data_IF_895129311649
#
_entry.id   IF_895129311649
#
_cell.length_a   1.000
_cell.length_b   1.000
_cell.length_c   1.000
_cell.angle_alpha   90.00
_cell.angle_beta   90.00
_cell.angle_gamma   90.00
#
_symmetry.space_group_name_H-M   'P 1'
#
loop_
_entity.id
_entity.type
_entity.pdbx_description
1 polymer ?
#
# COMPACT_ATOMS: atom_id res chain seq x y z
N UNK A 1 -10.56 -8.22 -20.83
CA UNK A 1 -9.67 -9.31 -20.83
C UNK A 1 -8.18 -9.14 -20.90
N UNK A 2 -7.81 -8.11 -21.97
CA UNK A 2 -6.20 -8.18 -21.94
C UNK A 2 -5.16 -7.35 -21.32
N UNK A 3 -5.95 -6.47 -19.93
CA UNK A 3 -5.03 -5.63 -19.38
C UNK A 3 -4.94 -6.53 -18.16
N UNK A 4 -5.03 -7.79 -17.41
CA UNK A 4 -4.69 -8.38 -16.51
C UNK A 4 -3.35 -9.70 -16.47
N UNK A 5 -2.96 -9.76 -18.13
CA UNK A 5 -1.82 -10.51 -17.44
C UNK A 5 -0.41 -9.76 -17.98
N UNK A 6 -0.55 -8.08 -18.54
CA UNK A 6 0.71 -7.41 -18.58
C UNK A 6 0.38 -6.69 -17.14
N UNK A 7 0.08 -6.72 -15.86
CA UNK A 7 0.42 -6.49 -14.54
C UNK A 7 1.35 -7.38 -13.91
N UNK A 8 1.14 -8.60 -14.22
CA UNK A 8 1.83 -9.68 -13.25
C UNK A 8 3.02 -9.45 -14.14
N UNK A 9 3.12 -9.49 -15.19
CA UNK A 9 4.43 -9.52 -16.35
C UNK A 9 5.26 -8.23 -15.72
N UNK A 10 4.69 -7.13 -15.72
CA UNK A 10 5.02 -6.15 -15.59
C UNK A 10 5.71 -6.17 -13.75
N UNK A 11 4.98 -6.74 -13.11
CA UNK A 11 5.61 -6.88 -11.42
C UNK A 11 6.50 -7.55 -11.08
N UNK A 12 6.37 -8.91 -12.35
CA UNK A 12 7.75 -9.74 -12.05
C UNK A 12 8.97 -9.17 -12.58
N UNK A 13 9.30 -8.21 -13.69
CA UNK A 13 9.89 -7.79 -14.43
C UNK A 13 10.71 -6.28 -12.63
N UNK A 14 9.69 -5.92 -12.65
CA UNK A 14 9.96 -5.11 -11.06
C UNK A 14 10.30 -5.97 -10.06
N UNK A 15 10.05 -7.16 -9.79
CA UNK A 15 10.54 -7.63 -8.42
C UNK A 15 12.39 -8.27 -8.99
N UNK A 16 12.25 -8.93 -10.42
CA UNK A 16 13.45 -9.26 -11.04
C UNK A 16 14.40 -7.63 -10.89
N UNK A 17 14.11 -7.03 -11.37
CA UNK A 17 15.03 -5.38 -10.86
C UNK A 17 14.95 -5.35 -9.27
N UNK A 18 14.50 -5.43 -8.83
CA UNK A 18 14.86 -4.80 -7.44
C UNK A 18 15.88 -6.12 -6.31
N UNK A 19 15.38 -7.52 -6.99
CA UNK A 19 16.05 -8.74 -6.54
C UNK A 19 17.55 -8.30 -7.17
N UNK A 20 17.88 -8.23 -8.06
CA UNK A 20 19.45 -7.87 -9.12
C UNK A 20 20.16 -6.71 -8.01
N UNK A 21 19.27 -5.68 -7.53
CA UNK A 21 19.90 -4.55 -7.05
C UNK A 21 20.52 -4.93 -5.46
N UNK A 22 19.42 -5.95 -4.72
CA UNK A 22 19.94 -6.80 -3.40
C UNK A 22 21.44 -7.30 -3.19
N UNK A 23 21.14 -8.16 -4.51
CA UNK A 23 22.21 -8.76 -5.16
C UNK A 23 23.88 -8.64 -5.56
N UNK A 24 23.45 -6.68 -5.79
CA UNK A 24 24.73 -6.41 -6.04
C UNK A 24 25.41 -5.86 -5.31
N UNK A 25 26.68 -6.08 -5.58
CA UNK A 25 28.14 -5.63 -4.74
C UNK A 25 27.50 -3.91 -4.32
N UNK A 26 28.04 -3.86 -3.38
CA UNK A 26 27.86 -2.04 -2.67
C UNK A 26 28.30 -1.47 -2.50
N UNK A 27 28.62 -1.09 -4.29
CA UNK A 27 29.79 -0.15 -4.54
C UNK A 27 28.93 0.76 -5.75
N UNK A 28 28.02 0.24 -5.98
CA UNK A 28 27.42 1.56 -7.31
C UNK A 28 26.17 2.40 -6.91
N UNK A 29 27.08 3.40 -6.91
CA UNK A 29 25.72 4.83 -6.18
C UNK A 29 24.89 5.39 -7.22
N UNK A 30 24.31 4.37 -8.69
CA UNK A 30 23.21 4.83 -9.35
C UNK A 30 22.15 3.28 -8.82
N UNK A 31 22.51 2.13 -8.70
CA UNK A 31 21.53 1.29 -8.02
C UNK A 31 21.20 1.59 -6.77
N UNK A 32 22.32 2.33 -5.64
CA UNK A 32 21.80 2.42 -4.83
C UNK A 32 20.74 3.70 -4.63
N UNK A 33 20.31 4.73 -5.47
CA UNK A 33 19.78 5.47 -5.39
C UNK A 33 18.14 5.30 -6.51
N UNK A 34 18.32 4.17 -7.15
CA UNK A 34 17.17 3.23 -7.53
C UNK A 34 16.70 2.89 -6.82
N UNK A 35 17.67 1.92 -6.21
CA UNK A 35 16.95 0.78 -4.70
C UNK A 35 15.76 1.75 -3.88
N UNK A 36 16.54 3.15 -3.57
CA UNK A 36 16.31 3.74 -2.83
C UNK A 36 14.46 4.32 -2.46
N UNK A 37 14.98 4.23 -4.48
CA UNK A 37 13.70 5.57 -5.09
C UNK A 37 12.44 4.28 -5.08
N UNK A 38 13.04 3.14 -5.43
CA UNK A 38 11.39 1.91 -5.12
C UNK A 38 11.45 2.13 -3.82
N UNK A 39 12.13 1.78 -2.68
CA UNK A 39 11.64 1.35 -1.14
C UNK A 39 10.71 3.20 -1.13
N UNK A 40 10.86 4.42 -0.75
CA UNK A 40 10.13 5.05 -0.93
C UNK A 40 8.52 5.10 -1.77
N UNK A 41 8.86 4.65 -3.28
CA UNK A 41 7.72 4.71 -3.41
C UNK A 41 6.90 3.65 -3.06
N UNK A 42 7.29 2.73 -2.62
CA UNK A 42 7.20 1.01 -2.32
C UNK A 42 5.77 1.25 -0.96
N UNK A 43 6.83 2.01 0.18
CA UNK A 43 6.45 2.49 1.37
C UNK A 43 4.92 3.09 1.43
N UNK A 44 4.77 4.06 0.31
CA UNK A 44 3.12 4.85 0.44
C UNK A 44 2.29 3.86 0.14
N UNK A 45 2.84 2.47 -1.20
CA UNK A 45 1.72 1.95 -1.37
C UNK A 45 1.47 0.30 -1.39
N UNK A 46 2.19 -0.11 -0.26
CA UNK A 46 2.60 -1.47 -0.45
C UNK A 46 1.85 -2.20 0.31
N UNK A 47 1.18 -1.63 1.87
CA UNK A 47 0.86 -2.21 2.59
C UNK A 47 -1.48 -1.92 1.89
N UNK A 48 -1.37 -0.73 1.61
CA UNK A 48 -2.52 -0.37 0.94
C UNK A 48 -3.04 -1.88 0.49
N UNK A 49 -2.00 -1.49 -0.56
CA UNK A 49 -2.35 -2.20 -2.22
C UNK A 49 -2.61 -3.88 -1.80
N UNK A 50 -1.91 -4.63 -0.51
CA UNK A 50 -2.02 -5.44 0.29
C UNK A 50 -3.29 -5.95 0.84
N UNK A 51 -3.44 -5.35 1.37
CA UNK A 51 -5.42 -5.06 2.09
C UNK A 51 -6.01 -5.25 1.00
N UNK A 52 -5.99 -4.15 -0.13
CA UNK A 52 -6.93 -4.44 -1.20
C UNK A 52 -7.19 -5.51 -2.22
N UNK A 53 -5.77 -6.26 -2.89
CA UNK A 53 -5.35 -7.48 -2.78
C UNK A 53 -5.92 -8.61 -2.53
N UNK A 54 -5.57 -8.59 -0.97
CA UNK A 54 -6.30 -9.62 -0.07
C UNK A 54 -7.80 -9.56 0.19
N UNK A 55 -8.32 -8.21 0.10
CA UNK A 55 -10.22 -8.06 -0.49
C UNK A 55 -10.48 -8.91 -1.54
N UNK A 56 -9.97 -8.31 -2.81
CA UNK A 56 -10.22 -8.58 -3.83
C UNK A 56 -10.68 -10.18 -3.67
N UNK A 57 -9.56 -10.79 -3.75
CA UNK A 57 -9.34 -12.05 -3.70
C UNK A 57 -10.55 -12.82 -2.82
N UNK A 58 -10.98 -12.08 -2.26
CA UNK A 58 -11.86 -13.07 -1.09
C UNK A 58 -13.61 -12.12 -2.07
N UNK A 59 -13.26 -11.24 -2.82
CA UNK A 59 -14.91 -11.07 -3.42
C UNK A 59 -14.76 -11.65 -5.15
N UNK A 60 -13.45 -12.01 -5.74
CA UNK A 60 -13.74 -12.74 -7.01
C UNK A 60 -14.17 -14.27 -7.28
N UNK A 61 -14.40 -13.68 -8.57
CA UNK A 61 -14.68 -15.56 -8.69
C UNK A 61 -13.41 -16.46 -8.69
N UNK A 62 -13.69 -18.05 -8.82
CA UNK A 62 -13.06 -19.05 -8.74
C UNK A 62 -11.83 -18.76 -9.47
N UNK A 63 -12.38 -18.37 -10.97
CA UNK A 63 -11.38 -18.04 -12.17
C UNK A 63 -10.34 -17.42 -11.60
N UNK A 64 -10.92 -15.87 -11.23
CA UNK A 64 -9.58 -14.88 -11.04
C UNK A 64 -8.84 -14.76 -9.75
N UNK A 65 -9.50 -15.82 -8.70
CA UNK A 65 -8.69 -16.13 -7.66
C UNK A 65 -6.91 -16.46 -8.01
N UNK A 66 -6.97 -17.06 -8.86
CA UNK A 66 -5.17 -17.47 -8.48
C UNK A 66 -4.57 -16.66 -9.39
N UNK A 67 -5.16 -15.66 -10.31
CA UNK A 67 -4.69 -14.61 -10.80
C UNK A 67 -4.89 -13.48 -9.79
N UNK A 68 -5.17 -13.38 -8.80
CA UNK A 68 -4.93 -12.31 -7.72
C UNK A 68 -4.41 -12.99 -6.93
N UNK A 69 -4.24 -14.38 -6.39
CA UNK A 69 -2.84 -14.85 -5.86
C UNK A 69 -2.24 -14.72 -6.21
N UNK A 70 -1.40 -15.13 -7.25
CA UNK A 70 0.01 -14.50 -7.63
C UNK A 70 0.22 -13.44 -7.95
N UNK A 71 -0.75 -12.18 -8.09
CA UNK A 71 -0.14 -10.97 -7.85
C UNK A 71 -0.21 -10.80 -6.15
N UNK A 72 -0.93 -11.04 -5.86
CA UNK A 72 -0.58 -10.89 -4.17
C UNK A 72 1.02 -11.70 -3.78
N UNK A 73 1.51 -12.49 -4.32
CA UNK A 73 2.32 -13.28 -3.90
C UNK A 73 3.67 -12.44 -4.58
N UNK A 74 3.62 -11.45 -5.41
CA UNK A 74 4.54 -11.33 -5.88
C UNK A 74 4.33 -9.53 -5.63
N UNK A 75 3.91 -9.54 -5.26
CA UNK A 75 3.59 -7.97 -4.48
C UNK A 75 4.16 -8.05 -2.98
N UNK A 76 3.78 -9.04 -2.74
CA UNK A 76 4.50 -9.42 -0.90
C UNK A 76 6.16 -9.35 -1.28
N UNK A 77 6.20 -10.45 -2.07
CA UNK A 77 7.85 -10.69 -2.26
C UNK A 77 8.59 -9.37 -2.34
N UNK A 78 8.40 -8.31 -3.72
CA UNK A 78 8.98 -7.39 -4.04
C UNK A 78 8.54 -6.29 -2.79
N UNK A 79 8.05 -6.32 -1.67
CA UNK A 79 8.23 -5.88 -0.26
C UNK A 79 9.63 -6.20 0.26
N UNK A 80 9.38 -7.27 0.54
CA UNK A 80 10.46 -8.08 1.24
C UNK A 80 11.44 -7.41 0.95
N UNK A 81 12.26 -7.69 -0.66
CA UNK A 81 13.46 -7.42 -1.01
C UNK A 81 13.91 -6.08 -1.17
N UNK A 82 12.56 -5.26 -0.91
CA UNK A 82 12.96 -3.67 -0.46
C UNK A 82 12.99 -3.84 0.93
N UNK A 83 12.92 -4.55 1.86
CA UNK A 83 13.50 -4.66 3.11
C UNK A 83 11.85 -4.15 3.70
N UNK A 84 10.82 -4.37 3.16
CA UNK A 84 9.87 -4.23 4.29
C UNK A 84 9.19 -5.50 5.14
N UNK A 85 8.75 -5.04 6.08
CA UNK A 85 8.13 -5.83 7.26
C UNK A 85 6.83 -5.70 7.09
N UNK A 86 6.10 -6.84 7.13
CA UNK A 86 4.20 -6.78 6.93
C UNK A 86 3.81 -6.40 8.16
N UNK A 87 4.59 -6.71 9.48
CA UNK A 87 3.88 -5.89 10.84
C UNK A 87 4.65 -4.49 10.84
N UNK A 88 5.45 -4.23 10.64
CA UNK A 88 5.55 -2.86 11.16
C UNK A 88 5.12 -1.62 9.90
N UNK A 89 4.96 -2.37 8.91
CA UNK A 89 3.95 -1.37 7.48
C UNK A 89 2.44 -2.14 8.24
N UNK A 90 2.04 -2.63 8.55
CA UNK A 90 0.75 -2.76 9.34
C UNK A 90 0.53 -1.95 10.18
N UNK A 91 1.47 -2.23 11.44
CA UNK A 91 1.36 -0.98 12.55
C UNK A 91 1.37 0.33 12.10
N UNK A 92 2.58 1.09 10.93
CA UNK A 92 2.39 2.21 10.24
C UNK A 92 1.05 2.70 9.82
N UNK A 93 0.77 2.08 9.00
CA UNK A 93 -0.44 1.85 8.26
C UNK A 93 -1.86 2.38 9.12
N UNK A 94 -2.12 1.31 10.15
CA UNK A 94 -2.78 1.40 11.85
C UNK A 94 -2.95 2.82 12.26
N UNK A 95 -1.82 3.32 12.37
CA UNK A 95 -1.54 4.35 12.78
C UNK A 95 -1.38 5.68 12.50
N UNK A 96 -1.16 6.02 11.10
CA UNK A 96 -1.86 6.63 9.99
C UNK A 96 -2.96 6.65 9.81
N UNK A 97 -3.86 5.82 9.83
CA UNK A 97 -5.33 5.62 9.50
C UNK A 97 -5.68 6.25 10.79
N UNK A 98 -5.20 6.00 12.45
CA UNK A 98 -5.67 6.59 13.26
C UNK A 98 -5.25 8.37 13.80
N UNK A 99 -4.57 8.76 12.85
CA UNK A 99 -3.90 10.30 12.39
C UNK A 99 -5.69 10.87 11.50
N UNK A 100 -6.05 11.96 12.24
CA UNK A 100 -6.89 12.95 11.24
C UNK A 100 -8.00 12.64 10.78
N UNK A 101 -8.77 13.61 10.30
CA UNK A 101 -9.55 13.86 9.36
C UNK A 101 -8.47 13.83 7.99
N UNK A 102 -8.37 13.13 7.04
CA UNK A 102 -7.84 13.03 5.36
C UNK A 102 -8.41 13.84 4.85
N UNK A 103 -9.48 14.92 4.90
CA UNK A 103 -9.05 16.18 3.81
C UNK A 103 -8.17 17.19 4.44
N UNK A 104 -7.75 17.08 3.41
CA UNK A 104 -6.55 18.42 3.51
C UNK A 104 -6.94 19.89 4.39
N UNK A 105 -7.69 20.82 4.22
CA UNK A 105 -8.35 22.13 4.53
C UNK A 105 -8.87 21.61 6.04
N UNK A 106 -8.97 20.27 6.55
CA UNK A 106 -9.84 19.95 8.09
C UNK A 106 -9.10 20.11 9.35
N UNK A 107 -9.33 21.52 10.32
CA UNK A 107 -8.81 21.98 11.40
C UNK A 107 -8.32 20.29 12.19
N UNK A 108 -9.31 19.42 12.36
CA UNK A 108 -8.20 18.07 12.53
C UNK A 108 -7.85 17.10 11.95
N UNK A 109 -6.89 17.83 10.72
CA UNK A 109 -5.80 16.70 9.85
C UNK A 109 -4.76 16.81 10.94
N UNK A 110 -4.13 15.27 11.05
CA UNK A 110 -3.01 15.19 11.54
C UNK A 110 -3.06 14.75 12.88
N UNK A 111 -4.32 15.43 13.87
CA UNK A 111 -4.89 14.91 15.33
C UNK A 111 -4.96 13.64 15.39
N UNK A 112 -4.09 13.08 16.46
CA UNK A 112 -4.56 11.69 16.68
C UNK A 112 -6.35 12.24 17.19
N UNK A 113 -6.84 10.90 17.39
CA UNK A 113 -7.88 10.53 17.64
C UNK A 113 -8.11 10.28 19.15
N UNK A 114 -7.61 11.29 19.89
CA UNK A 114 -7.58 10.97 21.64
C UNK A 114 -8.76 12.08 22.34
N UNK A 115 -9.47 11.23 23.76
CA UNK A 115 -10.36 12.11 24.14
C UNK A 115 -11.34 11.65 23.85
N UNK A 116 -12.50 13.13 24.10
CA UNK A 116 -14.09 13.34 23.91
C UNK A 116 -14.19 13.50 21.90
N UNK A 117 -13.16 13.10 21.66
CA UNK A 117 -13.39 13.46 20.39
C UNK A 117 -14.41 12.96 19.01
N UNK A 118 -15.37 13.07 18.14
CA UNK A 118 -16.07 12.34 17.77
C UNK A 118 -14.99 11.35 17.02
N UNK A 119 -15.49 9.75 17.17
CA UNK A 119 -14.40 9.15 16.37
C UNK A 119 -14.77 9.20 14.47
N UNK A 120 -13.42 8.99 13.81
CA UNK A 120 -13.47 9.47 12.46
C UNK A 120 -14.61 8.48 11.87
N UNK A 121 -14.96 8.84 11.08
CA UNK A 121 -15.82 7.77 9.83
C UNK A 121 -14.93 7.41 8.84
N UNK A 122 -14.76 6.05 8.56
CA UNK A 122 -14.20 5.80 7.23
C UNK A 122 -15.20 6.07 6.24
N UNK A 123 -14.33 6.49 5.12
CA UNK A 123 -14.92 6.40 3.44
C UNK A 123 -16.25 5.26 3.53
N UNK A 124 -17.42 5.98 2.79
CA UNK A 124 -18.32 4.28 2.55
C UNK A 124 -17.68 3.55 1.02
N UNK A 125 -16.97 4.54 0.51
CA UNK A 125 -16.85 4.37 -0.99
C UNK A 125 -15.58 3.02 -1.41
N UNK A 126 -14.38 3.88 -0.48
CA UNK A 126 -13.06 3.18 -0.46
C UNK A 126 -12.41 2.38 0.85
N UNK A 127 -13.13 2.76 1.89
CA UNK A 127 -12.80 2.23 3.19
C UNK A 127 -11.22 2.53 3.90
N UNK A 128 -10.64 3.32 2.92
CA UNK A 128 -9.66 3.78 3.82
C UNK A 128 -9.27 5.29 4.08
N UNK A 129 -9.76 6.21 3.90
CA UNK A 129 -9.81 7.68 4.08
C UNK A 129 -10.66 7.67 5.27
N UNK A 130 -10.18 8.66 6.24
CA UNK A 130 -11.52 8.73 7.54
C UNK A 130 -11.79 9.97 7.67
N UNK A 131 -13.04 10.47 7.76
CA UNK A 131 -13.17 11.63 8.22
C UNK A 131 -13.75 12.33 9.01
N UNK A 132 -13.93 13.54 9.63
CA UNK A 132 -14.43 13.51 11.40
C UNK A 132 -15.45 13.84 11.29
N UNK A 133 -16.37 13.74 9.91
CA UNK A 133 -18.12 14.25 9.35
C UNK A 133 -18.29 13.83 8.13
N UNK A 134 -19.72 13.82 7.69
CA UNK A 134 -19.64 13.43 6.28
C UNK A 134 -18.93 15.18 5.68
N UNK A 135 -19.64 16.15 6.13
CA UNK A 135 -18.75 17.73 5.42
C UNK A 135 -17.42 17.36 4.91
N UNK A 136 -16.71 16.84 5.78
CA UNK A 136 -15.10 16.80 5.10
C UNK A 136 -15.45 15.51 4.43
N UNK A 137 -15.91 14.29 4.14
CA UNK A 137 -16.22 13.24 3.18
C UNK A 137 -16.54 14.02 2.15
N UNK A 138 -17.67 15.12 1.77
CA UNK A 138 -17.87 15.64 0.37
C UNK A 138 -17.16 16.80 -0.26
N UNK A 139 -16.40 16.99 0.56
CA UNK A 139 -15.02 18.09 -0.41
C UNK A 139 -13.75 17.10 -0.50
#
# INVERSE_FOLDING_TARGET
>A
MLQEAGMLECMQAYYNLAKSFHDSPSGDTHVAILAQGMQIGTLAHWWPSLVRLRKARKQCSAEDRAHIQSLTDIWRRFGVVLGLDAKREQQRYEDEARTGCSWRNCPRRGQLATGNKPAMRKCAGCGESRYCGRECQTR
#
